data_IF_695710061575
#
_entry.id   IF_695710061575
#
_cell.length_a   1.000
_cell.length_b   1.000
_cell.length_c   1.000
_cell.angle_alpha   90.00
_cell.angle_beta   90.00
_cell.angle_gamma   90.00
#
_symmetry.space_group_name_H-M   'P 1'
#
loop_
_entity.id
_entity.type
_entity.pdbx_description
1 polymer ?
#
# COMPACT_ATOMS: atom_id res chain seq x y z
N UNK A 1 -45.74 -35.59 37.72
CA UNK A 1 -45.04 -34.43 37.53
C UNK A 1 -43.88 -33.66 39.17
N UNK A 2 -42.81 -34.37 38.97
CA UNK A 2 -41.94 -33.37 40.13
C UNK A 2 -40.19 -33.33 39.54
N UNK A 3 -39.82 -32.14 39.55
CA UNK A 3 -38.15 -32.12 39.03
C UNK A 3 -37.41 -32.59 40.12
N UNK A 4 -36.35 -32.96 39.88
CA UNK A 4 -35.15 -33.29 40.45
C UNK A 4 -33.96 -32.80 39.77
N UNK A 5 -33.84 -31.63 40.48
CA UNK A 5 -32.56 -31.00 39.48
C UNK A 5 -30.94 -31.56 40.16
N UNK A 6 -30.08 -32.22 38.96
CA UNK A 6 -28.57 -32.75 39.58
C UNK A 6 -28.16 -31.81 38.71
N UNK A 7 -27.19 -30.92 40.11
CA UNK A 7 -26.18 -30.18 39.73
C UNK A 7 -24.81 -31.41 39.87
N UNK A 8 -24.29 -31.65 38.79
CA UNK A 8 -22.93 -32.25 38.45
C UNK A 8 -21.55 -31.03 38.18
N UNK A 9 -21.16 -30.03 38.69
CA UNK A 9 -19.85 -29.65 38.57
C UNK A 9 -18.40 -30.85 38.52
N UNK A 10 -17.99 -30.63 37.39
CA UNK A 10 -17.23 -31.02 36.64
C UNK A 10 -15.97 -30.32 36.06
N UNK A 11 -15.18 -29.83 37.06
CA UNK A 11 -13.50 -28.78 36.38
C UNK A 11 -13.16 -30.04 36.08
N UNK A 12 -12.81 -29.91 34.38
CA UNK A 12 -11.90 -30.37 33.77
C UNK A 12 -11.15 -28.75 33.20
N UNK A 13 -10.52 -28.59 33.59
CA UNK A 13 -9.12 -27.57 33.30
C UNK A 13 -8.35 -27.87 32.60
N UNK A 14 -9.21 -28.33 31.08
CA UNK A 14 -7.39 -28.84 30.39
C UNK A 14 -7.00 -27.11 29.88
N UNK A 15 -5.86 -27.09 30.89
CA UNK A 15 -4.72 -25.61 30.41
C UNK A 15 -3.90 -26.46 29.22
N UNK A 16 -4.25 -26.25 27.93
CA UNK A 16 -4.10 -26.04 26.62
C UNK A 16 -2.90 -25.00 26.80
N UNK A 17 -1.95 -25.25 27.04
CA UNK A 17 -0.64 -24.10 26.49
C UNK A 17 -0.45 -23.84 25.21
N UNK A 18 -1.71 -22.70 24.90
CA UNK A 18 -1.14 -22.09 23.14
C UNK A 18 0.38 -21.77 23.50
N UNK A 19 1.11 -22.31 22.60
CA UNK A 19 1.99 -21.18 22.07
C UNK A 19 1.72 -19.40 22.04
N UNK A 20 2.28 -18.78 23.32
CA UNK A 20 2.45 -17.31 22.65
C UNK A 20 2.81 -17.52 21.77
N UNK A 21 1.73 -17.09 19.88
CA UNK A 21 2.65 -16.56 19.02
C UNK A 21 2.39 -15.21 19.00
N UNK A 22 4.32 -14.78 18.73
CA UNK A 22 4.35 -13.78 18.68
C UNK A 22 3.74 -12.68 17.90
N UNK A 23 3.21 -11.52 18.13
CA UNK A 23 2.21 -11.08 17.54
C UNK A 23 3.16 -10.99 15.86
N UNK A 24 2.72 -11.76 15.16
CA UNK A 24 3.59 -11.74 13.99
C UNK A 24 3.09 -10.65 12.81
N UNK A 25 4.11 -9.73 12.40
CA UNK A 25 3.84 -8.92 11.68
C UNK A 25 2.88 -9.24 10.66
N UNK A 26 1.70 -8.50 10.84
CA UNK A 26 0.29 -8.56 9.52
C UNK A 26 1.28 -8.33 8.54
N UNK A 27 1.18 -9.35 7.40
CA UNK A 27 1.83 -8.99 5.75
C UNK A 27 1.02 -7.91 5.85
N UNK A 28 1.15 -7.33 4.76
CA UNK A 28 0.87 -6.15 4.07
C UNK A 28 -0.32 -6.61 3.38
N UNK A 29 -1.75 -5.84 3.39
CA UNK A 29 -2.99 -6.51 2.85
C UNK A 29 -2.97 -6.99 1.47
N UNK A 30 -2.69 -8.58 0.89
CA UNK A 30 -2.78 -8.62 0.03
C UNK A 30 -4.46 -8.18 -1.05
N UNK A 31 -4.15 -8.45 -2.09
CA UNK A 31 -5.44 -7.74 -2.97
C UNK A 31 -6.29 -9.06 -2.64
N UNK A 32 -6.43 -10.41 -2.51
CA UNK A 32 -7.30 -11.35 -2.17
C UNK A 32 -8.02 -10.53 -0.79
N UNK A 33 -6.95 -9.97 0.10
CA UNK A 33 -7.63 -9.89 1.58
C UNK A 33 -8.47 -8.74 1.25
N UNK A 34 -7.83 -7.50 0.26
CA UNK A 34 -8.94 -6.66 0.04
C UNK A 34 -10.49 -6.63 -0.74
N UNK A 35 -10.18 -7.62 -1.55
CA UNK A 35 -11.38 -8.62 -2.14
C UNK A 35 -12.71 -9.30 -1.13
N UNK A 36 -11.93 -9.88 -0.20
CA UNK A 36 -12.37 -10.55 0.82
C UNK A 36 -13.63 -9.43 1.73
N UNK A 37 -12.51 -8.36 1.86
CA UNK A 37 -13.19 -7.08 2.81
C UNK A 37 -14.05 -6.67 2.41
N UNK A 38 -14.18 -6.28 1.21
CA UNK A 38 -14.62 -5.43 0.43
C UNK A 38 -16.11 -6.46 -0.09
N UNK A 39 -16.09 -7.76 0.06
CA UNK A 39 -17.15 -8.90 -0.10
C UNK A 39 -17.39 -8.59 -1.77
N UNK A 40 -16.49 -8.04 -2.80
CA UNK A 40 -16.39 -8.11 -4.32
C UNK A 40 -16.93 -9.36 -4.51
N UNK A 41 -18.49 -8.94 -5.71
CA UNK A 41 -18.64 -10.21 -6.51
C UNK A 41 -17.15 -10.50 -7.80
N UNK A 42 -17.27 -11.64 -8.29
CA UNK A 42 -16.73 -11.67 -9.73
C UNK A 42 -17.25 -10.73 -10.46
N UNK A 43 -18.32 -10.21 -10.71
CA UNK A 43 -18.85 -9.37 -11.76
C UNK A 43 -18.09 -7.78 -11.31
N UNK A 44 -18.27 -7.64 -10.45
CA UNK A 44 -17.59 -6.12 -10.04
C UNK A 44 -15.82 -6.31 -9.77
N UNK A 45 -15.35 -7.74 -9.89
CA UNK A 45 -13.76 -7.73 -9.93
C UNK A 45 -13.59 -7.83 -11.47
N UNK A 46 -14.29 -8.38 -12.40
CA UNK A 46 -14.11 -7.98 -13.52
C UNK A 46 -14.51 -6.65 -14.00
N UNK A 47 -15.46 -5.69 -13.65
CA UNK A 47 -15.85 -4.56 -13.89
C UNK A 47 -14.16 -3.55 -13.56
N UNK A 48 -14.02 -4.32 -12.24
CA UNK A 48 -12.58 -3.29 -11.90
C UNK A 48 -10.81 -3.53 -12.77
N UNK A 49 -11.30 -4.99 -13.25
CA UNK A 49 -9.76 -5.57 -14.30
C UNK A 49 -9.95 -3.95 -15.56
N UNK A 50 -11.47 -4.49 -15.71
CA UNK A 50 -11.63 -3.56 -17.44
C UNK A 50 -11.02 -2.41 -16.54
N UNK A 51 -11.91 -1.30 -16.02
CA UNK A 51 -11.35 -0.02 -15.69
C UNK A 51 -10.19 -0.04 -15.61
N UNK A 52 -9.37 -1.24 -14.52
CA UNK A 52 -7.61 -0.71 -14.33
C UNK A 52 -6.70 -1.13 -16.29
N UNK A 53 -7.64 -2.04 -17.26
CA UNK A 53 -6.59 -1.69 -18.14
C UNK A 53 -6.93 -0.62 -19.38
N UNK A 54 -8.34 -0.21 -19.16
CA UNK A 54 -8.51 1.24 -19.90
C UNK A 54 -7.85 2.29 -19.41
N UNK A 55 -7.86 2.13 -17.90
CA UNK A 55 -6.39 3.49 -17.12
C UNK A 55 -5.24 3.39 -18.19
N UNK A 56 -4.55 2.09 -17.83
CA UNK A 56 -3.30 1.72 -18.84
C UNK A 56 -3.00 1.85 -20.20
N UNK A 57 -4.14 1.61 -20.37
CA UNK A 57 -4.17 2.07 -22.05
C UNK A 57 -4.50 3.79 -22.67
N UNK A 58 -5.01 4.70 -21.42
CA UNK A 58 -5.10 6.10 -21.75
C UNK A 58 -3.88 6.69 -20.97
N UNK A 59 -3.55 5.94 -19.88
CA UNK A 59 -1.86 6.56 -19.96
C UNK A 59 -0.75 6.40 -20.24
N UNK A 60 -0.78 5.65 -21.31
CA UNK A 60 0.25 4.71 -21.35
C UNK A 60 0.78 6.15 -22.31
N UNK A 61 0.21 6.88 -23.52
CA UNK A 61 1.10 7.48 -23.87
C UNK A 61 1.43 8.77 -23.11
N UNK A 62 1.23 9.28 -22.49
CA UNK A 62 1.63 10.22 -21.12
C UNK A 62 2.60 9.63 -20.35
N UNK A 63 2.73 8.42 -19.90
CA UNK A 63 3.76 7.43 -19.32
C UNK A 63 5.07 7.87 -20.08
N UNK A 64 4.81 7.44 -20.88
CA UNK A 64 6.25 7.46 -22.36
C UNK A 64 6.90 8.54 -22.51
N UNK A 65 5.54 10.07 -22.53
CA UNK A 65 5.95 11.43 -22.73
C UNK A 65 6.91 11.75 -21.43
N UNK A 66 6.04 11.29 -20.27
CA UNK A 66 7.34 12.13 -19.23
C UNK A 66 8.43 11.20 -19.14
N UNK A 67 8.53 9.80 -19.67
CA UNK A 67 9.95 9.49 -19.68
C UNK A 67 11.17 9.76 -20.28
N UNK A 68 10.05 10.48 -21.84
CA UNK A 68 11.30 11.08 -22.84
C UNK A 68 11.56 12.15 -22.37
N UNK A 69 11.01 13.26 -21.87
CA UNK A 69 10.51 14.65 -21.07
C UNK A 69 11.59 14.20 -20.08
N UNK A 70 12.17 13.22 -18.93
CA UNK A 70 12.63 13.18 -18.30
C UNK A 70 14.16 12.52 -18.74
N UNK A 71 14.32 12.07 -19.79
CA UNK A 71 15.43 11.92 -20.58
C UNK A 71 15.91 13.27 -20.72
N UNK A 72 15.27 14.13 -21.67
CA UNK A 72 15.80 15.50 -22.07
C UNK A 72 15.78 16.34 -20.66
N UNK A 73 15.44 16.38 -20.13
CA UNK A 73 15.62 17.32 -18.40
C UNK A 73 17.03 16.56 -18.21
N UNK A 74 17.65 15.48 -18.15
CA UNK A 74 18.40 14.62 -17.60
C UNK A 74 19.58 15.17 -18.67
N UNK A 75 19.51 15.21 -20.32
CA UNK A 75 20.66 15.89 -21.07
C UNK A 75 20.72 17.14 -20.61
N UNK A 76 19.76 18.07 -20.92
CA UNK A 76 19.31 19.79 -20.67
C UNK A 76 20.59 19.84 -19.56
N UNK A 77 20.50 19.27 -18.16
CA UNK A 77 20.74 19.40 -17.32
C UNK A 77 22.40 19.25 -17.13
N UNK A 78 23.28 18.15 -17.68
CA UNK A 78 24.53 18.14 -18.35
C UNK A 78 25.41 18.85 -18.79
N UNK A 79 24.35 19.19 -20.38
CA UNK A 79 25.04 20.05 -21.03
C UNK A 79 24.53 22.35 -20.40
N UNK A 80 24.28 21.88 -19.30
CA UNK A 80 23.85 23.30 -18.72
C UNK A 80 22.91 23.72 -19.50
N UNK A 81 22.31 23.38 -20.59
CA UNK A 81 21.19 24.25 -21.52
C UNK A 81 19.89 24.84 -20.46
N UNK A 82 18.77 24.96 -21.29
CA UNK A 82 17.85 26.14 -20.32
C UNK A 82 17.05 24.78 -19.79
N UNK A 83 16.18 24.16 -18.71
CA UNK A 83 15.28 23.37 -18.61
C UNK A 83 14.08 24.00 -18.57
N UNK A 84 13.87 24.92 -18.28
CA UNK A 84 12.65 25.89 -18.00
C UNK A 84 11.25 24.84 -18.92
N UNK A 85 11.20 25.09 -20.14
CA UNK A 85 10.66 24.13 -20.88
C UNK A 85 9.96 23.10 -20.88
N UNK A 86 11.09 22.20 -20.26
CA UNK A 86 10.71 20.91 -20.06
C UNK A 86 10.20 20.59 -19.04
N UNK A 87 10.29 21.55 -17.65
CA UNK A 87 10.26 21.22 -16.82
C UNK A 87 8.35 21.50 -16.77
N UNK A 88 8.19 22.87 -17.37
CA UNK A 88 6.81 23.37 -17.55
C UNK A 88 5.94 21.75 -18.51
N UNK A 89 6.23 21.29 -19.54
CA UNK A 89 5.83 20.15 -20.12
C UNK A 89 5.71 18.47 -19.14
N UNK A 90 7.07 18.56 -18.46
CA UNK A 90 6.47 17.91 -17.37
C UNK A 90 5.68 17.94 -16.02
N UNK A 91 5.28 19.20 -15.97
CA UNK A 91 3.88 19.58 -14.84
C UNK A 91 2.91 19.09 -15.73
N UNK A 92 2.67 19.59 -16.96
CA UNK A 92 1.56 19.11 -17.78
C UNK A 92 1.46 17.82 -17.99
N UNK A 93 2.31 17.34 -18.47
CA UNK A 93 2.09 15.39 -18.45
C UNK A 93 1.17 14.91 -16.91
N UNK A 94 2.43 15.26 -16.00
CA UNK A 94 1.79 14.85 -14.40
C UNK A 94 0.39 15.01 -14.60
N UNK A 95 -0.12 16.61 -14.14
CA UNK A 95 -1.25 16.82 -14.21
C UNK A 95 -2.46 15.73 -15.13
N UNK A 96 -2.17 15.65 -16.55
CA UNK A 96 -2.81 14.85 -17.40
C UNK A 96 -2.83 13.60 -17.15
N UNK A 97 -1.99 13.03 -16.55
CA UNK A 97 -2.31 11.44 -15.42
C UNK A 97 -2.68 11.61 -14.16
N UNK A 98 -2.96 12.73 -13.43
CA UNK A 98 -3.60 12.37 -12.29
C UNK A 98 -5.23 12.75 -12.57
N UNK A 99 -5.19 13.59 -13.97
CA UNK A 99 -6.81 13.74 -14.37
C UNK A 99 -6.95 12.21 -14.66
N UNK A 100 -6.60 11.75 -15.84
CA UNK A 100 -6.78 10.33 -15.87
C UNK A 100 -6.80 9.41 -15.14
N UNK A 101 -6.32 9.33 -13.92
CA UNK A 101 -6.14 8.57 -12.66
C UNK A 101 -7.59 8.89 -11.90
N UNK A 102 -8.01 10.13 -11.69
CA UNK A 102 -9.20 10.64 -11.07
C UNK A 102 -10.38 9.99 -11.38
N UNK A 103 -10.36 10.07 -12.90
CA UNK A 103 -11.38 9.57 -14.07
C UNK A 103 -11.21 7.97 -14.12
N UNK A 104 -10.38 6.99 -14.05
CA UNK A 104 -10.55 5.69 -13.60
C UNK A 104 -10.92 5.10 -11.90
N UNK A 105 -10.27 5.93 -10.98
CA UNK A 105 -11.01 6.07 -9.94
C UNK A 105 -12.74 6.16 -9.62
N UNK A 106 -12.70 7.38 -10.46
CA UNK A 106 -14.18 7.38 -10.40
C UNK A 106 -15.16 6.15 -10.95
N UNK A 107 -14.42 6.08 -11.92
CA UNK A 107 -14.78 4.39 -13.14
C UNK A 107 -15.28 3.30 -11.97
N UNK A 108 -13.78 2.98 -11.07
CA UNK A 108 -13.71 2.02 -10.49
C UNK A 108 -14.79 2.38 -8.90
N UNK A 109 -14.74 2.83 -8.63
CA UNK A 109 -15.80 3.29 -7.41
C UNK A 109 -17.34 2.70 -8.33
N UNK A 110 -17.75 3.59 -9.49
CA UNK A 110 -19.21 3.00 -10.10
C UNK A 110 -19.20 1.94 -9.95
N UNK A 111 -18.67 0.85 -9.87
CA UNK A 111 -18.47 -0.85 -9.59
C UNK A 111 -19.03 -1.04 -8.23
N UNK A 112 -18.74 -0.38 -7.30
CA UNK A 112 -18.98 -0.62 -5.95
C UNK A 112 -20.46 -0.44 -5.75
N UNK A 113 -21.14 -1.35 -4.77
CA UNK A 113 -22.52 -1.01 -3.98
C UNK A 113 -21.96 0.09 -2.88
N UNK A 114 -23.02 0.73 -2.22
CA UNK A 114 -23.39 1.84 -1.32
C UNK A 114 -22.69 1.44 -0.40
N UNK A 115 -22.81 0.11 0.05
CA UNK A 115 -21.97 -0.61 1.73
C UNK A 115 -20.49 -0.45 0.82
N UNK A 116 -20.25 -1.30 -0.34
CA UNK A 116 -19.01 -1.63 -0.17
C UNK A 116 -17.93 0.39 -0.37
N UNK A 117 -18.59 0.69 -0.93
CA UNK A 117 -18.13 2.45 -1.40
C UNK A 117 -17.82 2.89 0.12
N UNK A 118 -19.09 2.54 1.27
CA UNK A 118 -18.92 3.22 2.39
C UNK A 118 -17.10 2.51 2.87
N UNK A 119 -17.26 1.09 3.24
CA UNK A 119 -16.20 0.57 3.77
C UNK A 119 -14.94 1.16 2.79
N UNK A 120 -14.86 1.20 1.53
CA UNK A 120 -13.99 1.63 1.17
C UNK A 120 -13.39 2.90 1.64
N UNK A 121 -14.52 4.16 1.78
CA UNK A 121 -14.10 5.55 2.26
C UNK A 121 -13.72 5.37 4.15
N UNK A 122 -13.85 4.59 4.99
CA UNK A 122 -13.33 4.36 5.96
C UNK A 122 -11.85 3.59 5.86
N UNK A 123 -11.45 2.66 5.31
CA UNK A 123 -10.12 2.10 4.62
C UNK A 123 -9.35 3.85 4.12
N UNK A 124 -10.31 4.67 3.80
CA UNK A 124 -9.15 6.06 2.71
C UNK A 124 -8.99 6.69 3.95
N UNK A 125 -9.82 7.29 5.03
CA UNK A 125 -10.13 7.70 6.52
C UNK A 125 -8.98 7.11 7.06
N UNK A 126 -8.77 5.64 7.45
CA UNK A 126 -7.90 4.69 8.15
C UNK A 126 -6.47 5.31 8.09
N UNK A 127 -6.08 5.48 6.80
CA UNK A 127 -4.89 5.68 5.79
C UNK A 127 -4.46 7.22 6.19
N UNK A 128 -5.13 7.93 6.81
CA UNK A 128 -5.11 9.78 6.63
C UNK A 128 -4.70 9.65 8.03
N UNK A 129 -5.28 8.69 9.43
CA UNK A 129 -4.87 8.41 10.52
C UNK A 129 -3.26 7.97 10.37
N UNK A 130 -3.10 6.99 9.99
CA UNK A 130 -1.58 6.17 9.64
C UNK A 130 -0.72 7.09 9.61
N UNK A 131 -0.81 8.90 8.76
CA UNK A 131 0.03 9.38 8.72
C UNK A 131 0.28 10.27 9.76
N UNK A 132 -0.84 10.85 10.37
CA UNK A 132 -0.67 11.27 11.86
C UNK A 132 -0.45 10.57 13.04
N UNK A 133 -0.54 9.20 13.11
CA UNK A 133 -0.08 8.40 13.52
C UNK A 133 2.04 8.40 13.66
N UNK A 134 1.94 8.18 12.14
CA UNK A 134 3.89 8.08 11.94
C UNK A 134 4.47 9.39 12.11
N UNK A 135 3.65 10.29 12.17
CA UNK A 135 4.32 11.87 12.33
C UNK A 135 3.99 11.50 14.06
N UNK A 136 2.99 11.59 15.41
CA UNK A 136 3.20 11.44 16.50
C UNK A 136 4.41 10.56 16.82
N UNK A 137 4.77 9.13 16.00
CA UNK A 137 5.72 8.47 16.77
C UNK A 137 6.98 9.16 15.88
N UNK A 138 7.29 9.98 15.10
CA UNK A 138 8.40 10.47 14.78
C UNK A 138 9.10 11.63 15.73
N UNK A 139 8.25 12.18 16.11
CA UNK A 139 8.25 12.83 17.27
C UNK A 139 8.03 12.64 18.96
N UNK A 140 8.25 11.34 18.81
CA UNK A 140 7.96 10.26 20.45
C UNK A 140 7.25 10.75 21.12
N UNK A 141 6.12 10.86 20.60
CA UNK A 141 4.19 11.22 20.94
C UNK A 141 4.15 10.35 21.50
N UNK A 142 3.84 9.15 20.43
CA UNK A 142 3.27 7.88 20.46
C UNK A 142 4.73 7.05 20.75
N UNK A 143 4.43 5.63 20.79
CA UNK A 143 5.20 4.97 20.93
C UNK A 143 5.05 4.16 19.63
N UNK A 144 6.57 4.08 18.89
CA UNK A 144 6.72 3.26 17.71
C UNK A 144 6.14 1.34 17.78
N UNK A 145 4.79 1.78 17.41
CA UNK A 145 4.76 -0.05 17.10
C UNK A 145 5.42 -0.92 16.65
N UNK A 146 6.51 -0.27 15.75
CA UNK A 146 7.34 -0.84 15.31
C UNK A 146 8.41 -1.35 16.57
N UNK A 147 8.87 -2.61 16.82
CA UNK A 147 9.76 -2.99 17.78
C UNK A 147 10.30 -3.42 16.57
N UNK A 148 11.68 -2.19 16.39
CA UNK A 148 12.73 -2.96 15.81
C UNK A 148 13.14 -1.75 15.02
N UNK A 149 13.93 -1.08 16.41
CA UNK A 149 14.90 -0.19 16.44
C UNK A 149 15.52 -0.54 15.43
N UNK A 150 16.14 -0.03 14.34
CA UNK A 150 16.99 -0.10 13.48
C UNK A 150 18.46 0.08 14.60
N UNK A 151 19.23 -0.40 14.61
CA UNK A 151 20.49 -0.14 15.87
C UNK A 151 21.16 1.07 14.45
N UNK A 152 20.89 2.51 15.31
CA UNK A 152 21.19 3.59 14.88
C UNK A 152 23.07 3.07 15.20
N UNK A 153 24.02 2.81 14.68
CA UNK A 153 24.85 2.16 14.37
C UNK A 153 25.75 2.43 13.46
N UNK A 154 26.63 3.42 13.36
CA UNK A 154 27.60 3.79 12.09
C UNK A 154 28.05 2.24 11.59
N UNK A 155 27.72 1.41 10.41
CA UNK A 155 28.31 0.87 9.91
C UNK A 155 29.39 1.03 8.62
N UNK A 156 30.42 2.06 8.93
CA UNK A 156 31.36 2.47 7.89
C UNK A 156 31.79 1.48 6.77
N UNK A 157 31.40 1.80 5.32
CA UNK A 157 31.72 0.60 4.29
C UNK A 157 32.68 -0.51 4.25
N UNK A 158 32.11 -1.82 4.46
CA UNK A 158 32.73 -2.73 4.33
C UNK A 158 33.11 -3.43 2.55
N UNK A 159 34.37 -3.38 2.37
CA UNK A 159 34.84 -3.15 0.82
C UNK A 159 34.36 -4.98 0.65
N UNK A 160 33.45 -4.98 -0.19
CA UNK A 160 33.29 -6.66 -1.12
C UNK A 160 34.25 -6.03 -2.38
N UNK A 161 36.11 -6.92 -1.53
CA UNK A 161 36.86 -6.74 -2.69
C UNK A 161 36.43 -8.27 -3.58
N UNK A 162 36.73 -8.33 -5.05
CA UNK A 162 36.48 -9.52 -5.64
C UNK A 162 37.76 -10.56 -5.16
N UNK A 163 37.66 -11.29 -4.63
CA UNK A 163 38.29 -12.98 -4.18
C UNK A 163 38.42 -13.48 -5.58
N UNK A 164 39.61 -14.00 -5.80
CA UNK A 164 39.75 -14.94 -7.44
C UNK A 164 39.32 -16.19 -7.47
N UNK A 165 38.43 -16.60 -8.85
CA UNK A 165 39.06 -17.83 -9.08
C UNK A 165 39.17 -17.30 -10.98
N UNK A 166 40.60 -17.99 -11.15
CA UNK A 166 41.23 -19.23 -11.31
C UNK A 166 40.13 -20.14 -11.92
N UNK A 167 40.08 -20.17 -13.70
CA UNK A 167 40.34 -21.13 -14.50
C UNK A 167 40.43 -20.32 -15.99
#
# INVERSE_FOLDING_TARGET
>A
MKKIIICTVFALASSALLPAQTPGERPAPSYDELIAHLGLTDSQIACLEANKTAFRETAAPTVEELRSLQRQLRQATRDSADTSAIETDIAAAKATLEGAKTSAVAAAQSCLDASQASALAELVAAETLMREVREGQSLLLLESSGEGALPIGGGRGGRRGPGPGAR
#
